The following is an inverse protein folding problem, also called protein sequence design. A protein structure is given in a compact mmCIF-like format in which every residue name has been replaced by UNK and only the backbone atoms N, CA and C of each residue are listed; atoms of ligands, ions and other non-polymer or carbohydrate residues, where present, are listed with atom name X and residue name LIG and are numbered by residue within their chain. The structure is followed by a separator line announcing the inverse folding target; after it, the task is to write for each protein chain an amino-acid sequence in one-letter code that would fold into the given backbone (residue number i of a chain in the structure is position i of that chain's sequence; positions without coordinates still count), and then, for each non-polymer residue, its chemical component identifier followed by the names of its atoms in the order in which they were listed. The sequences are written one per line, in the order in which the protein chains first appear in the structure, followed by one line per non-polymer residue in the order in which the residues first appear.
data_IF_582928291049
#
_entry.id   IF_582928291049
#
_cell.length_a   1.000
_cell.length_b   1.000
_cell.length_c   1.000
_cell.angle_alpha   90.00
_cell.angle_beta   90.00
_cell.angle_gamma   90.00
#
_symmetry.space_group_name_H-M   'P 1'
#
loop_
_entity.id
_entity.type
_entity.pdbx_description
1 polymer ?
#
# COMPACT_ATOMS: atom_id res chain seq x y z
N UNK A 1 -72.10 -40.53 15.56
CA UNK A 1 -70.74 -40.59 15.87
C UNK A 1 -69.95 -40.07 14.13
N UNK A 2 -69.59 -38.68 14.14
CA UNK A 2 -68.45 -38.14 13.47
C UNK A 2 -68.47 -38.04 11.83
N UNK A 3 -68.94 -36.66 11.34
CA UNK A 3 -68.33 -36.12 11.31
C UNK A 3 -66.71 -36.70 10.44
N UNK A 4 -66.51 -35.62 9.13
CA UNK A 4 -66.73 -34.22 8.74
C UNK A 4 -66.07 -34.22 7.08
N UNK A 5 -66.39 -33.10 6.67
CA UNK A 5 -65.89 -32.52 5.07
C UNK A 5 -64.36 -32.58 5.34
N UNK A 6 -63.60 -32.83 3.93
CA UNK A 6 -62.63 -31.89 3.84
C UNK A 6 -62.18 -31.72 2.30
N UNK A 7 -62.35 -30.80 1.70
CA UNK A 7 -62.79 -30.18 0.50
C UNK A 7 -61.59 -29.21 -0.28
N UNK A 8 -60.27 -30.29 -0.16
CA UNK A 8 -59.19 -29.58 -0.52
C UNK A 8 -58.85 -28.15 -1.56
N UNK A 9 -58.85 -27.45 -0.72
CA UNK A 9 -58.18 -26.31 -1.50
C UNK A 9 -57.04 -26.23 -2.50
N UNK A 10 -56.65 -26.14 -3.39
CA UNK A 10 -55.31 -26.19 -4.02
C UNK A 10 -54.99 -24.99 -3.32
N UNK A 11 -53.66 -24.87 -3.53
CA UNK A 11 -52.97 -23.93 -2.77
C UNK A 11 -52.73 -22.55 -3.78
N UNK A 12 -52.86 -21.36 -3.17
CA UNK A 12 -52.94 -19.86 -4.18
C UNK A 12 -51.61 -19.26 -3.76
N UNK A 13 -51.06 -19.15 -5.01
CA UNK A 13 -49.58 -18.46 -5.17
C UNK A 13 -49.91 -17.01 -4.39
N UNK A 14 -48.28 -17.30 -3.83
CA UNK A 14 -48.41 -15.64 -2.56
C UNK A 14 -48.10 -14.33 -3.71
N UNK A 15 -48.75 -13.85 -3.42
CA UNK A 15 -48.41 -12.52 -4.08
C UNK A 15 -47.45 -11.95 -3.83
N UNK A 16 -46.33 -11.79 -4.87
CA UNK A 16 -45.12 -10.66 -4.80
C UNK A 16 -45.30 -9.42 -4.12
N UNK A 17 -45.02 -9.07 -2.38
CA UNK A 17 -44.66 -8.24 -2.32
C UNK A 17 -43.96 -7.06 -3.02
N UNK A 18 -44.54 -5.84 -3.21
CA UNK A 18 -43.86 -4.77 -3.91
C UNK A 18 -42.77 -4.81 -2.88
N UNK A 19 -41.11 -5.15 -3.60
CA UNK A 19 -40.36 -4.33 -2.92
C UNK A 19 -39.82 -2.96 -2.68
N UNK A 20 -39.79 -2.40 -1.16
CA UNK A 20 -39.67 -1.05 -1.32
C UNK A 20 -38.48 -0.26 -2.19
N UNK A 21 -39.02 0.13 -3.38
CA UNK A 21 -37.74 1.01 -3.76
C UNK A 21 -36.54 1.55 -3.09
N UNK A 22 -35.37 0.84 -2.96
CA UNK A 22 -34.10 1.45 -2.42
C UNK A 22 -33.79 2.44 -1.96
N UNK A 23 -33.97 3.17 -1.44
CA UNK A 23 -33.69 4.50 -1.71
C UNK A 23 -32.12 4.40 -1.96
N UNK A 24 -32.26 5.66 -3.25
CA UNK A 24 -31.12 6.77 -3.78
C UNK A 24 -30.22 7.35 -2.67
N UNK A 25 -29.22 6.15 -1.97
CA UNK A 25 -28.18 6.55 -1.24
C UNK A 25 -27.32 7.50 -1.94
N UNK A 26 -27.28 8.71 -2.75
CA UNK A 26 -26.45 9.35 -3.03
C UNK A 26 -25.01 8.83 -2.26
N UNK A 27 -24.66 8.14 -2.88
CA UNK A 27 -22.64 7.21 -2.11
C UNK A 27 -22.02 8.90 -2.28
N UNK A 28 -21.78 9.62 -1.23
CA UNK A 28 -20.55 10.44 -1.02
C UNK A 28 -19.50 10.06 -1.17
N UNK A 29 -18.89 9.45 -3.13
CA UNK A 29 -17.77 9.00 -3.06
C UNK A 29 -16.79 10.60 -3.46
N UNK A 30 -16.55 10.71 -2.23
CA UNK A 30 -15.18 11.90 -2.45
C UNK A 30 -14.86 11.03 -4.22
N UNK A 31 -14.55 11.57 -4.71
CA UNK A 31 -13.89 11.66 -6.00
C UNK A 31 -12.45 11.18 -5.84
N UNK A 32 -12.26 10.19 -5.90
CA UNK A 32 -10.67 9.95 -5.49
C UNK A 32 -10.23 9.49 -6.84
N UNK A 33 -10.71 10.09 -7.88
CA UNK A 33 -10.22 10.32 -9.24
C UNK A 33 -9.05 10.72 -9.29
N UNK A 34 -8.31 11.62 -8.44
CA UNK A 34 -7.09 12.51 -8.72
C UNK A 34 -5.81 11.48 -8.09
N UNK A 35 -6.30 10.51 -7.11
CA UNK A 35 -5.17 9.48 -6.46
C UNK A 35 -5.37 8.30 -6.93
N UNK A 36 -4.21 8.15 -7.38
CA UNK A 36 -3.60 6.65 -7.70
C UNK A 36 -3.98 5.76 -6.82
N UNK A 37 -5.06 4.27 -7.21
CA UNK A 37 -4.87 3.36 -5.99
C UNK A 37 -3.60 2.94 -5.51
N UNK A 38 -3.35 2.29 -4.39
CA UNK A 38 -1.91 1.82 -4.12
C UNK A 38 -1.28 0.46 -4.22
N UNK A 39 -2.01 -0.62 -5.31
CA UNK A 39 -1.88 -1.43 -6.13
C UNK A 39 -1.19 -0.87 -7.23
N UNK A 40 -1.28 0.44 -7.53
CA UNK A 40 -0.65 0.49 -8.97
C UNK A 40 0.47 1.42 -9.08
N UNK A 41 0.35 1.99 -7.56
CA UNK A 41 1.40 3.07 -7.45
C UNK A 41 2.56 2.31 -6.84
N UNK A 42 2.60 1.28 -6.52
CA UNK A 42 3.40 0.70 -5.90
C UNK A 42 4.06 -0.11 -6.76
N UNK A 43 3.40 -0.38 -8.10
CA UNK A 43 3.92 -0.56 -9.39
C UNK A 43 5.81 0.20 -10.01
N UNK A 44 5.21 1.25 -9.51
CA UNK A 44 6.04 1.91 -10.09
C UNK A 44 7.05 2.47 -8.83
N UNK A 45 7.26 1.72 -8.00
CA UNK A 45 8.71 1.76 -7.08
C UNK A 45 9.43 1.23 -7.72
N UNK A 46 10.75 0.89 -7.98
CA UNK A 46 11.58 -0.31 -7.79
C UNK A 46 11.81 -0.76 -7.07
N UNK A 47 12.24 -2.06 -7.07
CA UNK A 47 13.31 -3.14 -6.21
C UNK A 47 14.65 -2.44 -5.57
N UNK A 48 15.11 -2.63 -4.50
CA UNK A 48 15.71 -1.87 -3.74
C UNK A 48 16.48 -3.45 -2.48
N UNK A 49 18.05 -3.15 -3.19
CA UNK A 49 18.80 -4.36 -2.75
C UNK A 49 19.51 -4.16 -1.91
N UNK A 50 20.18 -2.83 -1.88
CA UNK A 50 21.12 -2.16 -1.12
C UNK A 50 22.29 -1.75 -1.89
N UNK A 51 22.29 -2.29 -3.68
CA UNK A 51 23.64 -2.15 -4.10
C UNK A 51 23.33 -1.52 -5.49
N UNK A 52 21.97 -2.24 -5.94
CA UNK A 52 21.17 -1.79 -7.55
C UNK A 52 20.82 -0.97 -7.81
N UNK A 53 20.96 0.34 -7.15
CA UNK A 53 20.81 1.45 -7.17
C UNK A 53 21.27 2.80 -6.25
N UNK A 54 21.52 3.75 -6.03
CA UNK A 54 21.81 4.23 -5.50
C UNK A 54 20.49 5.02 -4.38
N UNK A 55 20.75 4.71 -2.71
CA UNK A 55 19.60 5.09 -2.13
C UNK A 55 18.94 6.15 -1.93
N UNK A 56 19.54 7.48 -2.14
CA UNK A 56 18.54 8.52 -2.38
C UNK A 56 18.01 8.48 -3.53
N UNK A 57 18.50 7.63 -4.71
CA UNK A 57 17.18 7.82 -6.15
C UNK A 57 16.24 7.12 -5.68
N UNK A 58 16.39 6.13 -5.12
CA UNK A 58 15.14 5.07 -4.23
C UNK A 58 14.01 5.90 -3.56
N UNK A 59 14.78 6.54 -2.48
CA UNK A 59 13.79 7.70 -1.81
C UNK A 59 13.63 8.41 -2.17
N UNK A 60 14.04 8.83 -3.25
CA UNK A 60 13.29 10.51 -3.96
C UNK A 60 11.97 9.62 -5.28
N UNK A 61 12.26 8.64 -5.71
CA UNK A 61 11.08 7.84 -6.27
C UNK A 61 9.48 7.61 -5.36
N UNK A 62 9.98 6.76 -3.81
CA UNK A 62 9.75 6.68 -3.40
C UNK A 62 8.37 7.68 -2.63
N UNK A 63 9.05 9.04 -2.89
CA UNK A 63 8.15 10.60 -2.30
C UNK A 63 7.48 10.90 -3.41
N UNK A 64 8.17 10.78 -4.76
CA UNK A 64 7.11 11.04 -5.89
C UNK A 64 5.74 10.37 -5.54
N UNK A 65 6.54 9.21 -5.87
CA UNK A 65 4.77 8.12 -5.66
C UNK A 65 3.80 8.16 -4.49
N UNK A 66 4.42 8.92 -3.55
CA UNK A 66 3.55 9.32 -2.00
C UNK A 66 2.53 10.01 -2.58
N UNK A 67 3.55 11.04 -3.27
CA UNK A 67 2.61 12.41 -3.75
C UNK A 67 1.45 11.95 -4.69
N UNK A 68 1.26 10.55 -5.35
CA UNK A 68 -0.23 10.10 -5.54
C UNK A 68 -1.01 9.50 -5.51
N UNK A 69 -0.36 9.02 -3.72
CA UNK A 69 -1.70 8.15 -3.15
C UNK A 69 -2.52 9.01 -2.43
N UNK A 70 -3.43 8.30 -2.09
CA UNK A 70 -4.65 8.73 -0.89
C UNK A 70 -3.80 9.19 0.37
N UNK A 71 -4.10 10.69 0.65
CA UNK A 71 -3.07 10.27 1.95
C UNK A 71 -3.32 9.52 3.59
N UNK A 72 -4.93 9.26 3.45
CA UNK A 72 -5.00 8.00 4.57
C UNK A 72 -4.74 6.64 3.82
N UNK A 73 -3.98 6.33 3.09
CA UNK A 73 -3.64 5.34 2.51
C UNK A 73 -2.27 5.06 2.72
N UNK A 74 -1.54 5.97 3.23
CA UNK A 74 0.06 6.39 3.11
C UNK A 74 0.41 5.27 4.09
N UNK A 75 -0.55 4.85 5.14
CA UNK A 75 0.36 3.78 6.18
C UNK A 75 0.17 2.23 5.27
N UNK A 76 -0.78 1.91 4.65
CA UNK A 76 -0.63 1.00 3.86
C UNK A 76 0.44 1.17 2.82
N UNK A 77 0.56 2.12 1.87
CA UNK A 77 1.48 2.75 1.31
C UNK A 77 2.98 2.27 1.91
N UNK A 78 3.69 2.74 3.02
CA UNK A 78 4.83 2.09 3.62
C UNK A 78 4.83 1.56 3.76
N UNK A 79 3.92 -0.17 4.29
CA UNK A 79 3.71 -1.58 4.55
C UNK A 79 4.42 -2.30 3.26
N UNK A 80 3.98 -1.77 2.10
CA UNK A 80 3.80 -2.08 0.55
C UNK A 80 5.30 -1.63 0.06
N UNK A 81 5.77 -0.23 0.21
CA UNK A 81 7.12 -0.04 0.09
C UNK A 81 8.19 -0.74 0.78
N UNK A 82 8.30 -1.36 1.87
CA UNK A 82 9.02 -2.50 2.21
C UNK A 82 8.86 -4.14 1.63
N UNK A 83 8.18 -3.99 0.79
CA UNK A 83 8.00 -5.75 -0.14
C UNK A 83 8.81 -4.70 -0.81
N UNK A 84 9.06 -3.77 -1.55
CA UNK A 84 9.96 -3.60 -2.66
C UNK A 84 11.71 -3.57 -2.05
N UNK A 85 11.95 -3.99 -0.88
CA UNK A 85 13.12 -4.10 -0.22
C UNK A 85 13.17 -5.52 -0.49
N UNK A 86 14.37 -6.11 -1.03
CA UNK A 86 15.36 -7.46 -1.41
C UNK A 86 16.19 -7.11 -0.82
N UNK A 87 17.11 -8.38 -1.11
CA UNK A 87 18.21 -8.89 -0.33
C UNK A 87 19.06 -8.15 0.69
N UNK A 88 19.81 -7.37 0.78
CA UNK A 88 20.76 -6.78 1.78
C UNK A 88 19.31 -6.04 2.48
N UNK A 89 19.14 -5.08 1.58
CA UNK A 89 18.33 -4.08 1.99
C UNK A 89 17.38 -4.65 3.00
N UNK A 90 16.61 -5.55 2.70
CA UNK A 90 15.55 -6.54 3.35
C UNK A 90 16.21 -7.21 4.41
N UNK A 91 17.18 -7.85 4.38
CA UNK A 91 17.71 -8.52 5.62
C UNK A 91 18.22 -7.19 6.84
N UNK A 92 18.67 -6.14 6.59
CA UNK A 92 18.78 -5.02 7.50
C UNK A 92 17.92 -4.59 7.78
N UNK A 93 16.50 -4.28 7.01
CA UNK A 93 15.76 -3.72 7.79
C UNK A 93 14.36 -4.47 8.75
N UNK A 94 14.27 -5.69 8.67
CA UNK A 94 13.74 -6.50 9.44
C UNK A 94 14.00 -6.33 10.83
N UNK A 95 14.70 -5.67 10.85
CA UNK A 95 15.41 -5.22 12.75
C UNK A 95 14.54 -3.83 12.98
N UNK A 96 13.79 -3.00 12.22
CA UNK A 96 13.63 -1.92 12.64
C UNK A 96 12.08 -2.10 12.57
N UNK A 97 11.60 -1.32 13.54
CA UNK A 97 10.24 -0.96 13.87
C UNK A 97 9.39 0.36 13.37
N UNK A 98 9.78 0.89 12.60
CA UNK A 98 9.37 2.43 12.19
C UNK A 98 8.02 2.12 12.08
N UNK A 99 7.36 3.12 11.97
CA UNK A 99 5.79 2.60 11.34
C UNK A 99 5.28 4.00 10.50
N UNK A 100 6.57 4.93 9.59
CA UNK A 100 6.03 5.66 9.36
C UNK A 100 6.62 5.72 7.91
N UNK A 101 6.28 5.89 6.47
CA UNK A 101 7.27 5.98 4.82
C UNK A 101 8.40 6.79 5.15
N UNK A 102 8.51 8.15 6.10
CA UNK A 102 9.66 8.75 6.26
C UNK A 102 10.39 8.54 7.31
N UNK A 103 10.14 8.06 7.97
CA UNK A 103 11.28 6.93 9.07
C UNK A 103 12.06 5.79 8.17
N UNK A 104 11.51 5.39 7.50
CA UNK A 104 11.68 3.91 6.36
C UNK A 104 12.80 4.51 5.71
N UNK A 105 12.44 5.78 4.96
CA UNK A 105 13.68 6.12 4.01
C UNK A 105 15.01 6.89 4.58
N UNK A 106 14.64 7.24 5.93
CA UNK A 106 15.47 7.89 6.69
C UNK A 106 16.93 6.88 7.26
N UNK A 107 15.83 5.57 7.65
CA UNK A 107 16.55 4.87 8.14
C UNK A 107 17.17 3.98 7.02
N UNK A 108 16.77 3.85 5.25
CA UNK A 108 17.54 3.15 4.67
C UNK A 108 18.63 3.89 4.06
N UNK A 109 18.15 5.59 4.05
CA UNK A 109 19.18 6.25 4.04
C UNK A 109 20.57 6.26 4.90
N UNK A 110 20.62 6.34 6.68
CA UNK A 110 21.36 5.80 7.39
C UNK A 110 22.04 4.33 6.99
N UNK A 111 21.43 3.79 6.57
CA UNK A 111 22.12 2.29 6.24
C UNK A 111 23.20 2.08 4.96
N UNK A 112 22.30 2.98 3.84
CA UNK A 112 23.04 2.53 2.49
C UNK A 112 23.96 3.97 1.63
N UNK A 113 23.63 5.08 2.69
CA UNK A 113 24.85 6.11 2.43
C UNK A 113 25.95 5.34 2.29
N UNK A 114 26.64 6.15 1.35
CA UNK A 114 28.30 6.21 1.51
C UNK A 114 28.76 7.40 2.50
N UNK A 115 29.07 6.84 4.21
CA UNK A 115 29.99 7.62 4.87
C UNK A 115 30.45 8.81 4.10
N UNK A 116 30.58 9.95 4.11
CA UNK A 116 31.12 11.40 3.25
C UNK A 116 32.59 10.85 4.19
N UNK A 117 32.63 10.44 5.14
CA UNK A 117 34.28 10.34 5.59
C UNK A 117 35.32 9.09 4.69
N UNK A 118 34.14 7.96 4.20
CA UNK A 118 34.87 6.95 3.76
C UNK A 118 35.39 7.70 2.55
N UNK A 119 34.33 8.39 1.56
CA UNK A 119 34.62 8.69 0.73
C UNK A 119 35.66 9.62 0.67
N UNK A 120 36.04 10.26 1.61
CA UNK A 120 37.18 11.29 1.92
C UNK A 120 38.48 10.64 2.09
N UNK A 121 38.38 9.80 3.18
CA UNK A 121 39.37 8.80 2.94
C UNK A 121 40.09 7.37 2.03
N UNK A 122 39.24 7.67 0.73
CA UNK A 122 39.47 6.55 -0.16
C UNK A 122 40.02 8.06 -1.48
N UNK A 123 39.58 8.79 -1.36
CA UNK A 123 40.01 10.40 -1.79
C UNK A 123 41.49 10.27 -1.33
N UNK A 124 41.82 10.66 0.04
CA UNK A 124 42.78 11.23 0.11
C UNK A 124 44.17 9.76 0.22
N UNK A 125 43.47 8.51 0.20
CA UNK A 125 44.52 7.52 -0.67
C UNK A 125 44.48 7.62 -2.00
N UNK A 126 43.79 7.50 -2.91
CA UNK A 126 44.17 7.59 -4.28
C UNK A 126 45.15 9.07 -4.74
N UNK A 127 44.78 9.97 -3.65
CA UNK A 127 46.41 11.40 -4.09
C UNK A 127 47.25 10.69 -3.59
N UNK A 128 47.55 9.97 -2.26
CA UNK A 128 48.96 9.30 -2.05
C UNK A 128 49.92 8.59 -2.49
N UNK A 129 49.17 7.61 -3.62
CA UNK A 129 49.73 7.18 -4.68
C UNK A 129 49.79 7.35 -5.79
#
# INVERSE_FOLDING_TARGET
MVDAVDNEPKPKTPAREPTPSRTDYEDGAMDNSQFLRITEAIKLIPEFDGYNMNVNRFVEECVVVAELVNPLDHKHFSVLVRSRLTGDARTREQFNTSGTLSDLLTELKGMFEPSDRLEQLQSELAHAY
#
